data_IF_072437834136
#
_entry.id   IF_072437834136
#
_cell.length_a   1.000
_cell.length_b   1.000
_cell.length_c   1.000
_cell.angle_alpha   90.00
_cell.angle_beta   90.00
_cell.angle_gamma   90.00
#
_symmetry.space_group_name_H-M   'P 1'
#
loop_
_entity.id
_entity.type
_entity.pdbx_description
1 polymer ?
#
# COMPACT_ATOMS: atom_id res chain seq x y z
N UNK A 1 23.62 3.42 29.53
CA UNK A 1 23.12 4.58 28.40
C UNK A 1 21.72 3.87 27.90
N UNK A 2 21.10 4.81 27.73
CA UNK A 2 19.90 4.15 27.45
C UNK A 2 19.89 4.80 26.15
N UNK A 3 19.43 3.77 24.89
CA UNK A 3 18.71 3.90 23.66
C UNK A 3 17.44 4.28 23.54
N UNK A 4 17.76 5.64 23.32
CA UNK A 4 16.35 6.50 22.42
C UNK A 4 15.97 5.38 21.31
N UNK A 5 14.30 4.95 21.24
CA UNK A 5 14.17 4.60 20.25
C UNK A 5 14.06 5.45 19.18
N UNK A 6 14.24 4.71 17.81
CA UNK A 6 14.92 6.04 16.57
C UNK A 6 13.31 6.16 16.55
N UNK A 7 12.96 7.21 15.95
CA UNK A 7 11.65 7.93 15.61
C UNK A 7 11.16 6.72 14.60
N UNK A 8 9.83 6.87 14.19
CA UNK A 8 9.30 6.00 13.17
C UNK A 8 9.77 6.47 12.11
N UNK A 9 10.23 6.45 10.91
CA UNK A 9 10.59 6.72 9.75
C UNK A 9 9.30 6.55 9.46
N UNK A 10 8.68 8.11 8.89
CA UNK A 10 7.62 8.10 8.40
C UNK A 10 7.26 7.82 6.88
N UNK A 11 7.11 6.83 6.17
CA UNK A 11 7.54 6.79 4.73
C UNK A 11 7.97 7.94 3.73
N UNK A 12 8.79 7.48 3.30
CA UNK A 12 9.25 8.48 2.03
C UNK A 12 8.01 8.36 0.86
N UNK A 13 7.84 9.48 0.18
CA UNK A 13 7.26 9.22 -0.99
C UNK A 13 7.49 7.95 -2.05
N UNK A 14 8.71 7.99 -2.23
CA UNK A 14 9.24 6.77 -2.66
C UNK A 14 8.69 5.28 -2.86
N UNK A 15 8.96 5.32 -0.86
CA UNK A 15 8.62 3.81 -0.25
C UNK A 15 6.72 3.94 -0.36
N UNK A 16 6.36 4.70 -0.52
CA UNK A 16 5.03 4.99 -0.79
C UNK A 16 4.63 4.77 -2.37
N UNK A 17 5.46 5.09 -3.26
CA UNK A 17 5.43 4.59 -5.00
C UNK A 17 5.35 3.31 -4.99
N UNK A 18 6.67 3.19 -4.12
CA UNK A 18 7.26 1.37 -4.67
C UNK A 18 6.06 0.58 -4.12
N UNK A 19 5.38 1.17 -2.78
CA UNK A 19 4.37 0.26 -2.07
C UNK A 19 3.17 0.20 -2.97
N UNK A 20 2.30 0.80 -3.53
CA UNK A 20 1.80 1.31 -4.43
C UNK A 20 2.07 0.30 -5.71
N UNK A 21 2.68 0.56 -6.53
CA UNK A 21 3.42 -0.86 -7.26
C UNK A 21 2.80 -2.24 -7.27
N UNK A 22 3.13 -2.50 -5.77
CA UNK A 22 3.73 -3.65 -5.29
C UNK A 22 1.98 -3.89 -5.17
N UNK A 23 1.09 -3.41 -4.81
CA UNK A 23 -0.12 -3.45 -4.41
C UNK A 23 -0.89 -3.73 -5.87
N UNK A 24 -0.85 -2.88 -6.97
CA UNK A 24 -1.66 -3.07 -8.29
C UNK A 24 -0.92 -3.98 -9.09
N UNK A 25 0.20 -4.64 -8.39
CA UNK A 25 0.46 -5.75 -8.99
C UNK A 25 -0.31 -7.18 -8.14
N UNK A 26 -0.67 -6.76 -6.73
CA UNK A 26 -1.22 -7.51 -6.08
C UNK A 26 -2.63 -7.63 -6.46
N UNK A 27 -3.39 -6.95 -6.88
CA UNK A 27 -4.82 -6.54 -7.23
C UNK A 27 -4.90 -7.39 -8.36
N UNK A 28 -3.98 -7.30 -9.90
CA UNK A 28 -3.64 -7.73 -10.95
C UNK A 28 -3.85 -9.71 -10.36
N UNK A 29 -2.90 -9.82 -9.47
CA UNK A 29 -3.20 -10.91 -9.18
C UNK A 29 -4.03 -11.90 -8.22
N UNK A 30 -4.55 -10.81 -8.02
CA UNK A 30 -5.76 -11.87 -7.31
C UNK A 30 -7.21 -11.71 -8.15
N UNK A 31 -6.90 -11.14 -9.35
CA UNK A 31 -7.98 -11.05 -10.04
C UNK A 31 -8.14 -12.58 -11.01
N UNK A 32 -6.63 -13.11 -10.85
CA UNK A 32 -6.43 -14.28 -11.27
C UNK A 32 -6.83 -15.52 -10.70
N UNK A 33 -7.24 -14.97 -9.28
CA UNK A 33 -7.69 -16.28 -8.52
C UNK A 33 -8.93 -17.13 -8.78
N UNK A 34 -9.01 -18.41 -9.29
CA UNK A 34 -9.79 -19.01 -9.68
C UNK A 34 -11.09 -19.49 -9.00
N UNK A 35 -10.76 -19.88 -7.41
CA UNK A 35 -11.31 -19.61 -6.27
C UNK A 35 -11.97 -18.03 -6.09
N UNK A 36 -13.40 -18.11 -6.38
CA UNK A 36 -14.05 -16.80 -6.89
C UNK A 36 -14.37 -16.30 -5.13
N UNK A 37 -14.75 -17.31 -4.24
CA UNK A 37 -15.03 -16.68 -2.76
C UNK A 37 -13.27 -15.54 -2.80
N UNK A 38 -12.32 -16.18 -2.89
CA UNK A 38 -11.07 -15.67 -2.47
C UNK A 38 -10.46 -14.64 -3.41
N UNK A 39 -10.84 -15.09 -4.62
CA UNK A 39 -10.62 -13.51 -5.17
C UNK A 39 -11.13 -12.42 -4.95
N UNK A 40 -12.87 -12.55 -4.83
CA UNK A 40 -13.40 -11.38 -4.04
C UNK A 40 -12.84 -10.74 -2.43
N UNK A 41 -12.54 -11.30 -2.12
CA UNK A 41 -11.88 -11.05 -0.90
C UNK A 41 -10.34 -10.67 -1.02
N UNK A 42 -9.73 -10.81 -2.03
CA UNK A 42 -8.18 -10.86 -2.32
C UNK A 42 -8.27 -9.55 -2.57
N UNK A 43 -9.13 -9.31 -3.89
CA UNK A 43 -9.20 -8.26 -5.10
C UNK A 43 -9.55 -7.23 -3.77
N UNK A 44 -10.58 -7.09 -2.91
CA UNK A 44 -10.82 -6.42 -2.26
C UNK A 44 -9.94 -5.66 -1.23
N UNK A 45 -9.20 -6.46 -0.72
CA UNK A 45 -7.68 -5.72 -0.04
C UNK A 45 -7.17 -5.26 -0.38
N UNK A 46 -6.77 -5.48 -1.53
CA UNK A 46 -5.95 -5.21 -2.56
C UNK A 46 -6.31 -3.68 -3.22
N UNK A 47 -7.37 -3.67 -3.01
CA UNK A 47 -7.93 -2.29 -3.63
C UNK A 47 -8.46 -1.17 -2.79
N UNK A 48 -8.37 -1.71 -1.68
CA UNK A 48 -8.61 -0.89 -0.48
C UNK A 48 -7.05 -0.43 -0.18
N UNK A 49 -5.99 -1.16 -0.56
CA UNK A 49 -4.62 -1.39 0.05
C UNK A 49 -3.92 -0.09 -1.40
N UNK A 50 -4.54 0.04 -2.44
CA UNK A 50 -4.20 0.85 -3.64
C UNK A 50 -4.55 2.09 -3.14
N UNK A 51 -5.96 2.24 -2.79
CA UNK A 51 -6.73 3.61 -2.44
C UNK A 51 -6.13 4.12 -1.15
N UNK A 52 -6.04 3.52 -0.33
CA UNK A 52 -4.88 3.95 0.96
C UNK A 52 -4.03 4.72 0.58
N UNK A 53 -2.92 3.71 -0.40
CA UNK A 53 -1.80 4.26 -0.90
C UNK A 53 -1.75 5.95 -1.49
N UNK A 54 -2.81 5.50 -2.34
CA UNK A 54 -2.57 6.49 -3.09
C UNK A 54 -3.40 8.24 -2.35
N UNK A 55 -4.14 7.96 -1.74
CA UNK A 55 -4.20 8.85 -0.59
C UNK A 55 -3.26 9.33 0.25
N UNK A 56 -2.22 8.60 0.89
CA UNK A 56 -1.28 9.01 1.46
C UNK A 56 -0.02 9.46 0.56
N UNK A 57 -0.12 8.99 -0.94
CA UNK A 57 0.97 10.02 -1.65
C UNK A 57 0.35 11.31 -2.44
N UNK A 58 -0.88 11.65 -2.59
CA UNK A 58 -1.71 13.19 -2.77
C UNK A 58 -1.42 13.84 -1.21
N UNK A 59 -1.68 13.49 -0.15
CA UNK A 59 -1.25 14.07 1.30
C UNK A 59 0.09 14.59 1.23
N UNK A 60 1.01 13.72 0.78
CA UNK A 60 2.48 14.13 0.95
C UNK A 60 2.54 14.87 -0.15
N UNK A 61 2.22 14.97 -1.24
CA UNK A 61 2.57 15.54 -2.48
C UNK A 61 2.19 16.83 -2.29
N UNK A 62 0.80 17.15 -1.93
CA UNK A 62 -0.28 18.45 -1.27
C UNK A 62 1.02 19.52 -0.48
N UNK A 63 1.38 18.20 0.44
CA UNK A 63 2.45 19.24 1.38
C UNK A 63 3.56 19.83 1.00
N UNK A 64 4.35 19.81 -0.07
CA UNK A 64 5.58 20.44 -0.45
C UNK A 64 4.87 21.23 -1.67
#
# INVERSE_FOLDING_TARGET
MSELPAPPIAPSLDDLRSALSRAERDLVCADMIDNGQRRQIEMGAAQRRVDDLKAQISRLEESF
#
